data_IF_766544522412
#
_entry.id   IF_766544522412
#
_cell.length_a   1.000
_cell.length_b   1.000
_cell.length_c   1.000
_cell.angle_alpha   90.00
_cell.angle_beta   90.00
_cell.angle_gamma   90.00
#
_symmetry.space_group_name_H-M   'P 1'
#
loop_
_entity.id
_entity.type
_entity.pdbx_description
1 polymer ?
#
# COMPACT_ATOMS: atom_id res chain seq x y z
N UNK A 1 -1.77 2.40 -76.25
CA UNK A 1 -0.87 2.05 -75.23
C UNK A 1 -0.65 2.86 -74.24
N UNK A 2 -1.64 2.71 -73.37
CA UNK A 2 -2.30 3.07 -71.91
C UNK A 2 -1.63 2.68 -70.80
N UNK A 3 -0.62 3.34 -70.23
CA UNK A 3 0.24 3.43 -68.62
C UNK A 3 -1.16 3.14 -67.39
N UNK A 4 -1.11 1.79 -66.79
CA UNK A 4 -2.16 1.54 -65.45
C UNK A 4 -1.09 1.75 -64.13
N UNK A 5 -1.05 2.61 -63.85
CA UNK A 5 -0.38 2.99 -62.29
C UNK A 5 -1.18 1.53 -61.51
N UNK A 6 0.32 0.89 -60.92
CA UNK A 6 -0.07 -0.13 -59.93
C UNK A 6 -0.11 0.30 -58.60
N UNK A 7 -0.89 0.95 -57.68
CA UNK A 7 -0.99 1.37 -56.61
C UNK A 7 -0.93 0.41 -55.79
N UNK A 8 0.28 -0.04 -55.14
CA UNK A 8 0.47 -1.18 -54.72
C UNK A 8 -0.24 -0.38 -53.01
N UNK A 9 -1.45 -0.44 -52.41
CA UNK A 9 -1.56 0.00 -51.42
C UNK A 9 -1.06 -0.72 -50.30
N UNK A 10 -0.19 -0.54 -49.55
CA UNK A 10 0.70 -1.04 -48.23
C UNK A 10 -0.59 -1.19 -47.26
N UNK A 11 -0.59 -2.30 -46.38
CA UNK A 11 -1.65 -2.48 -45.65
C UNK A 11 -1.27 -1.49 -44.48
N UNK A 12 -1.82 -0.81 -44.12
CA UNK A 12 -1.99 0.12 -42.68
C UNK A 12 -1.98 -0.83 -41.31
N UNK A 13 -0.90 -1.36 -41.12
CA UNK A 13 -1.07 -1.86 -39.66
C UNK A 13 -1.61 -0.96 -38.85
N UNK A 14 -2.56 -1.70 -38.08
CA UNK A 14 -3.48 -1.04 -36.64
C UNK A 14 -2.06 -0.72 -35.69
N UNK A 15 -2.31 0.93 -35.70
CA UNK A 15 -1.32 0.86 -34.63
C UNK A 15 -2.21 1.11 -34.09
N UNK A 16 -2.26 0.41 -33.08
CA UNK A 16 -3.46 -0.06 -31.84
C UNK A 16 -2.40 1.61 -31.63
N UNK A 17 -2.81 2.47 -30.72
CA UNK A 17 -1.73 3.53 -29.60
C UNK A 17 -2.39 3.47 -28.29
N UNK A 18 -2.89 2.04 -27.88
CA UNK A 18 -2.65 1.78 -26.65
C UNK A 18 -1.14 1.95 -26.31
N UNK A 19 -1.39 2.71 -25.50
CA UNK A 19 0.48 2.89 -24.61
C UNK A 19 0.13 1.25 -23.95
N UNK A 20 0.83 0.34 -24.51
CA UNK A 20 1.65 -0.80 -23.92
C UNK A 20 2.95 -0.63 -23.12
N UNK A 21 1.71 -0.43 -21.49
CA UNK A 21 2.65 0.26 -20.25
C UNK A 21 3.76 -1.11 -20.22
N UNK A 22 3.18 -2.24 -20.47
CA UNK A 22 4.39 -3.54 -20.43
C UNK A 22 6.03 -3.27 -20.90
N UNK A 23 6.06 -2.39 -22.03
CA UNK A 23 6.70 -1.66 -22.37
C UNK A 23 7.92 -1.01 -21.78
N UNK A 24 7.58 -0.30 -20.90
CA UNK A 24 8.15 0.46 -19.44
C UNK A 24 7.70 -0.22 -18.47
N UNK A 25 7.44 -1.09 -18.09
CA UNK A 25 7.56 -1.59 -17.12
C UNK A 25 8.27 -2.54 -16.46
N UNK A 26 8.81 -2.55 -15.69
CA UNK A 26 10.58 -3.61 -15.32
C UNK A 26 9.76 -4.79 -14.95
N UNK A 27 10.87 -5.80 -15.79
CA UNK A 27 10.63 -7.09 -16.06
C UNK A 27 11.26 -7.57 -14.61
N UNK A 28 10.65 -8.71 -14.11
CA UNK A 28 10.98 -9.63 -12.83
C UNK A 28 11.93 -10.03 -12.91
N UNK A 29 13.15 -9.82 -11.47
CA UNK A 29 14.18 -10.49 -11.30
C UNK A 29 13.97 -11.81 -11.23
N UNK A 30 14.43 -13.32 -11.40
CA UNK A 30 13.96 -14.72 -11.07
C UNK A 30 14.60 -14.24 -9.20
N UNK A 31 13.61 -15.14 -8.08
CA UNK A 31 14.06 -15.38 -7.03
C UNK A 31 15.12 -15.91 -6.97
N UNK A 32 16.08 -16.62 -7.70
CA UNK A 32 17.33 -17.26 -7.13
C UNK A 32 18.45 -16.31 -7.15
N UNK A 33 17.87 -15.18 -8.49
CA UNK A 33 18.95 -14.04 -8.29
C UNK A 33 19.09 -13.51 -7.27
N UNK A 34 17.64 -12.77 -6.80
CA UNK A 34 17.70 -11.74 -6.00
C UNK A 34 17.79 -12.39 -4.78
N UNK A 35 17.86 -13.96 -4.13
CA UNK A 35 18.81 -15.16 -3.42
C UNK A 35 19.99 -14.40 -2.90
N UNK A 36 20.33 -14.74 -4.67
CA UNK A 36 22.48 -14.66 -4.78
C UNK A 36 23.04 -13.02 -4.64
N UNK A 37 22.40 -11.98 -5.11
CA UNK A 37 22.41 -10.81 -4.21
C UNK A 37 22.39 -10.69 -2.83
N UNK A 38 21.63 -11.26 -2.24
CA UNK A 38 21.32 -10.78 -0.65
C UNK A 38 22.27 -11.71 -0.07
N UNK A 39 22.97 -12.66 -0.59
CA UNK A 39 23.55 -13.72 -0.18
C UNK A 39 25.55 -13.19 -0.67
N UNK A 40 25.71 -12.56 -1.51
CA UNK A 40 26.73 -11.21 -1.72
C UNK A 40 26.93 -10.15 -1.19
N UNK A 41 26.05 -9.37 -0.75
CA UNK A 41 26.14 -8.33 0.31
C UNK A 41 26.39 -8.85 1.29
N UNK A 42 25.96 -10.14 1.98
CA UNK A 42 25.98 -10.54 3.23
C UNK A 42 27.43 -11.21 3.47
N UNK A 43 27.86 -11.23 2.30
CA UNK A 43 29.48 -11.58 2.23
C UNK A 43 30.48 -10.77 2.09
N UNK A 44 30.14 -9.30 1.56
CA UNK A 44 30.55 -8.20 1.66
C UNK A 44 30.66 -7.31 2.82
N UNK A 45 29.17 -7.44 3.44
CA UNK A 45 29.26 -6.61 4.91
C UNK A 45 30.54 -7.68 5.90
N UNK A 46 29.94 -8.99 5.46
CA UNK A 46 31.17 -9.49 7.00
C UNK A 46 32.89 -9.92 6.38
N UNK A 47 33.23 -9.39 5.45
CA UNK A 47 34.56 -9.11 4.42
C UNK A 47 34.97 -7.97 5.26
N UNK A 48 33.80 -6.76 5.54
CA UNK A 48 34.21 -5.67 5.88
C UNK A 48 34.26 -5.57 7.22
N UNK A 49 33.28 -6.32 8.05
CA UNK A 49 33.31 -6.27 9.33
C UNK A 49 34.74 -6.90 9.95
N UNK A 50 35.44 -8.17 9.10
CA UNK A 50 36.45 -9.19 9.65
C UNK A 50 37.46 -8.00 9.19
N UNK A 51 37.82 -7.17 7.89
CA UNK A 51 38.73 -6.41 7.64
C UNK A 51 39.11 -5.18 8.41
N UNK A 52 37.89 -4.60 8.77
CA UNK A 52 37.74 -3.26 9.16
C UNK A 52 38.04 -3.33 10.86
N UNK A 53 37.38 -3.77 11.74
CA UNK A 53 37.56 -3.66 12.82
C UNK A 53 38.31 -4.55 14.13
N UNK A 54 38.50 -4.25 15.11
CA UNK A 54 39.65 -5.00 16.10
C UNK A 54 39.09 -5.44 16.39
N UNK A 55 39.46 -6.74 17.26
CA UNK A 55 39.19 -7.11 18.47
C UNK A 55 39.44 -7.23 19.85
N UNK A 56 40.21 -5.95 20.02
CA UNK A 56 40.97 -5.66 21.21
C UNK A 56 39.69 -5.11 22.26
N UNK A 57 39.93 -5.50 23.25
CA UNK A 57 39.08 -5.10 24.63
C UNK A 57 38.15 -3.34 24.31
N UNK A 58 37.47 -3.19 24.42
CA UNK A 58 36.49 -2.00 24.41
C UNK A 58 36.03 -1.36 25.46
N UNK A 59 36.40 0.03 25.72
CA UNK A 59 35.66 0.42 27.53
C UNK A 59 34.87 1.02 27.04
N UNK A 60 34.43 1.17 26.48
CA UNK A 60 32.35 1.93 26.03
C UNK A 60 31.54 0.47 26.47
N UNK A 61 30.92 1.47 27.72
CA UNK A 61 29.52 1.08 28.42
C UNK A 61 28.38 0.54 27.27
N UNK A 62 27.85 -0.99 27.23
CA UNK A 62 26.91 -1.12 26.64
C UNK A 62 25.67 -0.42 26.29
N UNK A 63 25.44 0.59 27.36
CA UNK A 63 23.88 1.56 27.59
C UNK A 63 24.71 2.55 26.70
N UNK A 64 25.41 3.21 26.68
CA UNK A 64 25.81 4.19 25.56
C UNK A 64 25.95 3.97 23.96
N UNK A 65 26.63 2.57 23.68
CA UNK A 65 26.30 1.60 22.53
C UNK A 65 24.86 1.33 21.88
N UNK A 66 24.12 1.52 22.86
CA UNK A 66 22.49 1.09 23.21
C UNK A 66 21.96 2.07 22.32
N UNK A 67 22.15 3.37 23.23
CA UNK A 67 21.59 5.00 22.46
C UNK A 67 21.89 4.67 21.31
N UNK A 68 22.87 4.81 20.78
CA UNK A 68 22.91 5.29 19.44
C UNK A 68 22.74 3.72 18.44
N UNK A 69 22.51 2.89 19.04
CA UNK A 69 21.48 2.03 18.18
C UNK A 69 19.96 2.46 17.98
N UNK A 70 19.65 3.39 18.82
CA UNK A 70 18.05 3.55 18.72
C UNK A 70 18.07 4.91 17.94
N UNK A 71 19.33 5.32 18.25
CA UNK A 71 19.04 6.75 17.58
C UNK A 71 19.54 6.04 16.28
N UNK A 72 20.01 5.16 15.51
CA UNK A 72 20.13 4.77 14.09
C UNK A 72 18.99 4.12 14.14
N UNK A 73 18.04 4.48 14.59
CA UNK A 73 16.30 3.82 13.96
C UNK A 73 16.33 2.46 14.55
N UNK A 74 17.12 1.99 15.67
CA UNK A 74 17.36 0.24 15.63
C UNK A 74 16.59 0.26 16.99
N UNK A 75 15.15 -0.81 17.42
CA UNK A 75 14.48 -1.29 18.36
C UNK A 75 14.25 0.06 19.33
N UNK A 76 13.55 0.71 18.56
CA UNK A 76 12.92 1.83 19.47
C UNK A 76 12.18 1.39 20.57
N UNK A 77 11.41 0.60 20.08
CA UNK A 77 10.32 -0.39 21.05
C UNK A 77 10.67 -1.30 21.95
N UNK A 78 12.27 -1.57 22.03
CA UNK A 78 12.87 -2.51 22.74
C UNK A 78 14.20 -2.12 23.30
N UNK A 79 14.16 -1.43 24.49
CA UNK A 79 15.00 -1.27 24.70
C UNK A 79 16.19 -2.17 25.38
N UNK A 80 15.43 -3.90 25.45
CA UNK A 80 16.43 -4.81 26.37
C UNK A 80 16.93 -5.31 25.32
N UNK A 81 16.86 -5.71 23.52
CA UNK A 81 17.36 -5.76 22.73
C UNK A 81 18.20 -5.23 22.43
N UNK A 82 18.36 -3.85 22.39
CA UNK A 82 19.90 -2.39 22.23
C UNK A 82 20.38 -2.89 22.51
N UNK A 83 20.38 -2.95 23.98
CA UNK A 83 21.31 -3.27 25.54
C UNK A 83 21.87 -4.51 24.77
N UNK A 84 21.78 -5.76 25.18
CA UNK A 84 21.78 -7.33 24.55
C UNK A 84 22.48 -7.52 23.21
N UNK A 85 22.41 -6.56 22.37
CA UNK A 85 23.31 -6.21 21.01
C UNK A 85 24.31 -5.73 21.41
N UNK A 86 24.33 -4.60 22.32
CA UNK A 86 25.35 -3.79 22.62
C UNK A 86 26.78 -4.42 23.52
N UNK A 87 25.97 -5.59 23.92
CA UNK A 87 27.18 -6.50 24.62
C UNK A 87 27.32 -7.28 23.82
N UNK A 88 26.75 -7.81 23.14
CA UNK A 88 27.53 -9.06 21.98
C UNK A 88 28.40 -7.87 21.33
N UNK A 89 28.22 -6.53 20.58
CA UNK A 89 29.23 -5.84 20.40
C UNK A 89 30.80 -5.41 20.50
N UNK A 90 30.65 -5.22 22.96
CA UNK A 90 31.53 -5.46 23.23
C UNK A 90 32.52 -6.22 23.50
N UNK A 91 32.09 -7.52 23.26
CA UNK A 91 32.58 -8.79 23.67
C UNK A 91 33.15 -9.36 22.32
N UNK A 92 34.66 -9.60 22.52
CA UNK A 92 35.43 -9.60 21.59
C UNK A 92 35.43 -10.78 20.72
N UNK A 93 34.19 -12.37 21.26
CA UNK A 93 34.12 -13.38 20.66
C UNK A 93 32.77 -13.13 19.75
N UNK A 94 32.03 -11.79 20.05
CA UNK A 94 30.99 -12.13 19.26
C UNK A 94 30.54 -10.46 18.67
N UNK A 95 31.40 -9.79 18.47
CA UNK A 95 31.93 -8.29 18.27
C UNK A 95 31.35 -8.28 16.78
N UNK A 96 32.27 -9.25 15.90
CA UNK A 96 32.26 -9.19 14.60
C UNK A 96 30.74 -9.82 13.69
N UNK A 97 30.13 -10.97 14.27
CA UNK A 97 28.42 -11.04 14.49
C UNK A 97 27.17 -9.86 14.90
N UNK A 98 27.80 -9.26 16.03
CA UNK A 98 27.29 -8.11 16.48
C UNK A 98 27.49 -6.84 15.41
N UNK A 99 28.55 -6.46 14.85
CA UNK A 99 28.86 -5.73 14.20
C UNK A 99 28.12 -5.66 12.38
N UNK A 100 28.18 -7.07 12.45
CA UNK A 100 28.24 -7.26 10.83
C UNK A 100 26.07 -7.27 10.44
N UNK A 101 26.03 -7.64 11.83
CA UNK A 101 23.68 -7.50 12.38
C UNK A 101 24.05 -6.01 12.21
N UNK A 102 24.40 -4.99 12.71
CA UNK A 102 24.08 -3.86 13.24
C UNK A 102 24.24 -3.33 11.78
N UNK A 103 25.38 -3.40 10.46
CA UNK A 103 25.38 -2.70 9.46
C UNK A 103 24.50 -3.07 8.60
N UNK A 104 24.11 -4.83 8.55
CA UNK A 104 23.20 -5.29 7.63
C UNK A 104 21.96 -4.63 8.09
N UNK A 105 21.23 -4.60 9.27
CA UNK A 105 19.59 -4.07 9.64
C UNK A 105 20.11 -2.58 9.15
N UNK A 106 20.91 -1.74 10.07
CA UNK A 106 20.85 -0.43 9.27
C UNK A 106 20.65 -0.32 7.72
N UNK A 107 21.14 -0.74 6.82
CA UNK A 107 21.40 -0.86 5.43
C UNK A 107 20.38 -1.49 4.92
N UNK A 108 19.93 -2.52 5.11
CA UNK A 108 18.71 -2.78 4.65
C UNK A 108 17.27 -2.70 5.07
N UNK A 109 17.34 -1.52 6.48
CA UNK A 109 16.22 -0.88 7.14
C UNK A 109 15.72 0.54 5.98
N UNK A 110 16.82 1.32 5.64
CA UNK A 110 16.72 2.00 4.59
C UNK A 110 16.15 1.61 3.09
N UNK A 111 15.81 0.36 3.23
CA UNK A 111 15.27 0.13 1.99
C UNK A 111 13.69 -0.83 2.22
N UNK A 112 13.35 -0.22 3.56
CA UNK A 112 12.06 -1.14 4.49
C UNK A 112 10.85 -1.03 3.76
N UNK A 113 10.43 -1.81 3.86
CA UNK A 113 8.52 -1.18 3.79
C UNK A 113 8.22 0.41 4.06
N UNK A 114 8.49 1.00 4.53
CA UNK A 114 8.39 2.25 5.19
C UNK A 114 8.42 2.89 3.86
N UNK A 115 9.64 2.66 2.92
CA UNK A 115 9.78 3.72 2.18
C UNK A 115 9.39 2.85 0.97
N UNK A 116 8.55 1.92 0.70
CA UNK A 116 7.97 1.65 0.06
C UNK A 116 6.02 2.11 0.11
N UNK A 117 5.81 2.01 1.26
CA UNK A 117 4.60 2.72 2.12
C UNK A 117 4.27 4.52 1.67
N UNK A 118 5.57 4.87 1.55
CA UNK A 118 5.88 6.43 1.33
C UNK A 118 5.78 6.85 -0.02
N UNK A 119 6.49 5.53 -0.63
CA UNK A 119 6.53 6.04 -1.84
C UNK A 119 4.85 5.60 -2.61
N UNK A 120 4.08 4.48 -2.25
CA UNK A 120 2.93 4.67 -2.42
C UNK A 120 1.73 5.62 -2.48
N UNK A 121 2.37 6.10 -1.35
CA UNK A 121 1.25 7.09 -0.71
C UNK A 121 1.45 8.33 -1.54
N UNK A 122 2.74 8.49 -1.93
CA UNK A 122 2.94 9.74 -3.06
C UNK A 122 2.50 9.49 -4.40
N UNK A 123 2.79 8.13 -4.90
CA UNK A 123 2.33 7.41 -6.12
C UNK A 123 0.30 7.76 -6.25
N UNK A 124 -0.33 7.67 -5.01
CA UNK A 124 -1.85 7.70 -4.97
C UNK A 124 -2.06 9.42 -5.04
N UNK A 125 -1.62 10.30 -4.03
CA UNK A 125 -1.28 11.43 -4.45
C UNK A 125 -1.42 11.82 -5.43
N UNK A 126 -0.39 11.74 -6.10
CA UNK A 126 -0.39 12.00 -7.57
C UNK A 126 -1.42 11.80 -8.16
N UNK A 127 -1.33 10.12 -8.47
CA UNK A 127 -2.49 9.76 -9.64
C UNK A 127 -3.83 10.88 -9.18
N UNK A 128 -4.52 11.03 -7.93
CA UNK A 128 -5.47 12.04 -7.52
C UNK A 128 -5.42 13.25 -8.23
N UNK A 129 -4.19 13.66 -8.18
CA UNK A 129 -3.70 15.49 -8.63
C UNK A 129 -4.23 14.91 -9.95
N UNK A 130 -3.83 13.55 -10.76
CA UNK A 130 -2.89 14.02 -12.20
C UNK A 130 -4.53 13.52 -12.72
N UNK A 131 -5.21 12.75 -12.35
CA UNK A 131 -6.98 12.36 -12.41
C UNK A 131 -7.87 13.45 -11.96
N UNK A 132 -7.30 14.63 -11.41
CA UNK A 132 -8.71 15.39 -11.04
C UNK A 132 -8.82 16.66 -12.22
N UNK A 133 -9.78 16.60 -13.00
CA UNK A 133 -10.56 17.80 -13.94
C UNK A 133 -10.36 18.92 -13.94
N UNK A 134 -10.28 19.68 -12.65
CA UNK A 134 -9.52 20.95 -12.06
C UNK A 134 -8.54 20.68 -11.33
N UNK A 135 -7.54 20.66 -12.01
CA UNK A 135 -6.02 19.98 -10.93
C UNK A 135 -5.63 21.27 -10.21
N UNK A 136 -6.19 22.41 -10.71
CA UNK A 136 -5.91 23.68 -9.17
C UNK A 136 -6.65 24.47 -8.50
N UNK A 137 -7.65 23.18 -8.23
CA UNK A 137 -8.78 23.57 -6.90
C UNK A 137 -8.19 22.46 -6.10
N UNK A 138 -7.02 21.67 -6.06
CA UNK A 138 -6.64 20.83 -5.02
C UNK A 138 -7.66 20.40 -3.96
N UNK A 139 -8.60 20.14 -4.52
CA UNK A 139 -10.20 19.05 -4.01
C UNK A 139 -9.50 17.79 -4.15
N UNK A 140 -10.76 16.94 -3.13
CA UNK A 140 -10.80 15.20 -3.42
C UNK A 140 -10.79 15.09 -5.01
N UNK A 141 -10.86 14.14 -5.66
CA UNK A 141 -10.78 13.97 -6.67
C UNK A 141 -12.51 13.11 -6.83
N UNK A 142 -13.17 13.79 -8.06
CA UNK A 142 -14.61 13.60 -8.23
C UNK A 142 -14.88 12.29 -9.17
N UNK A 143 -15.50 11.45 -9.01
CA UNK A 143 -16.03 10.05 -10.20
C UNK A 143 -16.22 10.93 -11.63
N UNK A 144 -16.09 10.02 -12.26
CA UNK A 144 -16.87 10.94 -13.58
C UNK A 144 -18.16 10.09 -13.75
N UNK A 145 -19.47 10.65 -14.25
CA UNK A 145 -20.37 10.71 -13.84
C UNK A 145 -21.00 9.61 -14.77
N UNK A 146 -20.45 9.66 -16.06
CA UNK A 146 -20.93 8.60 -17.06
C UNK A 146 -20.52 7.02 -16.39
N UNK A 147 -19.26 6.83 -15.84
CA UNK A 147 -18.50 5.66 -15.77
C UNK A 147 -18.99 5.28 -14.48
N UNK A 148 -19.44 6.26 -13.23
CA UNK A 148 -19.52 5.83 -12.08
C UNK A 148 -21.08 5.16 -12.70
N UNK A 149 -22.07 5.83 -12.97
CA UNK A 149 -23.20 5.11 -13.65
C UNK A 149 -23.45 3.54 -14.33
N UNK A 150 -22.77 3.77 -15.25
CA UNK A 150 -22.66 2.47 -15.30
C UNK A 150 -22.32 1.56 -14.48
N UNK A 151 -20.92 1.64 -13.67
CA UNK A 151 -20.34 1.03 -12.70
C UNK A 151 -21.61 0.37 -11.43
N UNK A 152 -22.39 1.81 -11.27
CA UNK A 152 -23.07 1.48 -10.22
C UNK A 152 -24.29 0.84 -10.56
N UNK A 153 -24.53 0.75 -12.35
CA UNK A 153 -25.52 -0.42 -12.85
C UNK A 153 -25.53 -1.59 -12.74
N UNK A 154 -24.17 -2.30 -12.97
CA UNK A 154 -23.81 -3.37 -13.19
C UNK A 154 -23.58 -3.47 -11.59
N UNK A 155 -23.38 -2.90 -10.36
CA UNK A 155 -23.57 -3.90 -8.99
C UNK A 155 -24.90 -3.90 -8.43
N UNK A 156 -25.78 -2.89 -8.92
CA UNK A 156 -27.31 -2.97 -8.45
C UNK A 156 -28.04 -4.08 -9.08
N UNK A 157 -27.55 -4.69 -10.16
CA UNK A 157 -27.94 -5.58 -10.85
C UNK A 157 -27.60 -6.77 -10.12
N UNK A 158 -26.16 -6.59 -9.55
CA UNK A 158 -25.63 -7.78 -9.30
C UNK A 158 -26.21 -8.06 -7.95
N UNK A 159 -26.35 -6.86 -7.10
CA UNK A 159 -26.84 -6.83 -5.54
C UNK A 159 -28.27 -7.74 -5.62
N UNK A 160 -28.87 -7.10 -6.99
CA UNK A 160 -30.32 -7.12 -6.98
C UNK A 160 -30.84 -8.71 -7.24
N UNK A 161 -29.91 -9.57 -7.37
CA UNK A 161 -29.78 -11.33 -7.35
C UNK A 161 -30.33 -11.71 -6.01
N UNK A 162 -29.50 -10.72 -4.93
CA UNK A 162 -30.13 -11.73 -3.53
C UNK A 162 -31.02 -10.69 -3.02
N UNK A 163 -31.45 -9.12 -3.51
CA UNK A 163 -32.12 -8.03 -3.33
C UNK A 163 -33.52 -8.21 -3.75
N UNK A 164 -33.71 -8.63 -4.83
CA UNK A 164 -35.18 -9.26 -5.43
C UNK A 164 -35.97 -10.29 -4.89
N UNK A 165 -35.95 -10.99 -3.38
CA UNK A 165 -36.41 -11.78 -2.33
C UNK A 165 -36.78 -10.51 -1.70
N UNK A 166 -36.59 -9.71 -1.56
CA UNK A 166 -37.23 -8.76 -0.48
C UNK A 166 -37.74 -7.40 -0.97
N UNK A 167 -38.03 -7.08 -2.68
CA UNK A 167 -38.43 -6.52 -3.30
C UNK A 167 -39.98 -6.63 -4.21
N UNK A 168 -41.16 -5.77 -3.81
CA UNK A 168 -42.60 -6.20 -4.14
C UNK A 168 -42.56 -6.48 -5.64
N UNK A 169 -43.59 -7.61 -5.72
CA UNK A 169 -43.53 -7.66 -7.49
C UNK A 169 -44.18 -6.31 -8.22
N UNK A 170 -44.57 -5.49 -7.84
CA UNK A 170 -45.00 -3.94 -8.39
C UNK A 170 -43.88 -3.61 -9.31
N UNK A 171 -44.23 -3.42 -10.97
CA UNK A 171 -42.74 -3.18 -11.35
C UNK A 171 -42.03 -1.68 -11.70
N UNK A 172 -43.32 -0.85 -10.59
CA UNK A 172 -42.89 0.37 -10.68
C UNK A 172 -42.03 0.54 -9.34
N UNK A 173 -42.31 -0.28 -8.36
CA UNK A 173 -41.75 -0.28 -7.21
C UNK A 173 -40.30 -0.89 -7.25
N UNK A 174 -40.21 -1.62 -8.04
CA UNK A 174 -39.14 -2.19 -8.36
C UNK A 174 -37.84 -1.86 -9.35
N UNK A 175 -38.68 -0.81 -10.18
CA UNK A 175 -37.60 0.11 -11.07
C UNK A 175 -37.23 1.54 -10.15
N UNK A 176 -38.26 1.56 -9.35
CA UNK A 176 -37.62 2.87 -8.02
C UNK A 176 -36.44 2.82 -6.98
N UNK A 177 -37.05 1.12 -6.79
CA UNK A 177 -35.40 0.87 -5.93
C UNK A 177 -34.66 0.67 -6.60
N UNK A 178 -34.65 0.16 -7.89
CA UNK A 178 -32.85 -0.57 -8.12
C UNK A 178 -32.51 1.10 -8.98
N UNK A 179 -33.51 2.05 -9.27
CA UNK A 179 -32.95 3.91 -9.29
C UNK A 179 -32.06 4.26 -8.22
N UNK A 180 -32.95 4.12 -6.76
CA UNK A 180 -32.37 4.36 -5.42
C UNK A 180 -31.10 3.90 -5.14
N UNK A 181 -31.05 2.16 -5.24
CA UNK A 181 -29.86 1.53 -5.10
C UNK A 181 -28.41 2.23 -6.13
N UNK A 182 -28.87 2.59 -6.77
CA UNK A 182 -27.23 3.00 -7.77
C UNK A 182 -27.56 4.45 -7.38
N UNK A 183 -28.30 5.05 -7.11
CA UNK A 183 -27.77 6.74 -6.45
C UNK A 183 -26.99 6.33 -5.41
N UNK A 184 -27.65 5.72 -4.21
CA UNK A 184 -26.22 5.07 -2.79
C UNK A 184 -25.29 4.22 -3.37
N UNK A 185 -25.12 3.75 -4.22
CA UNK A 185 -23.74 2.91 -4.60
C UNK A 185 -22.80 4.35 -5.43
N UNK A 186 -23.43 5.27 -6.11
CA UNK A 186 -22.59 6.22 -6.47
C UNK A 186 -22.09 6.88 -5.53
N UNK A 187 -23.23 7.25 -4.31
CA UNK A 187 -23.04 7.92 -2.80
C UNK A 187 -21.61 7.46 -2.47
N UNK A 188 -21.69 6.37 -2.19
CA UNK A 188 -20.74 5.48 -1.63
C UNK A 188 -18.97 5.30 -2.38
N UNK A 189 -19.10 5.14 -3.89
CA UNK A 189 -18.26 5.47 -4.56
C UNK A 189 -17.30 6.36 -4.31
N UNK A 190 -17.86 7.98 -4.65
CA UNK A 190 -17.67 9.52 -4.06
C UNK A 190 -16.70 9.38 -2.57
N UNK A 191 -17.52 8.77 -1.72
CA UNK A 191 -16.51 8.35 -1.00
C UNK A 191 -15.59 7.63 -0.74
N UNK A 192 -15.42 6.63 -1.46
CA UNK A 192 -14.57 5.98 -1.77
C UNK A 192 -13.18 6.65 -2.47
N UNK A 193 -13.98 7.70 -3.64
CA UNK A 193 -12.86 8.38 -4.30
C UNK A 193 -12.30 9.74 -3.47
N UNK A 194 -13.08 10.14 -2.38
CA UNK A 194 -12.65 11.26 -1.36
C UNK A 194 -11.78 10.67 -0.17
N UNK A 195 -11.34 9.03 0.08
CA UNK A 195 -10.65 8.60 1.01
C UNK A 195 -9.54 8.57 0.04
N UNK A 196 -9.30 7.86 -1.35
CA UNK A 196 -8.11 7.81 -2.29
C UNK A 196 -7.38 8.88 -2.35
N UNK A 197 -8.25 10.25 -2.37
CA UNK A 197 -7.80 11.56 -2.63
C UNK A 197 -6.39 12.14 -0.89
N UNK A 198 -6.96 11.08 0.19
CA UNK A 198 -6.46 11.66 1.05
C UNK A 198 -5.22 11.66 1.05
N UNK A 199 -4.16 12.18 1.90
CA UNK A 199 -2.53 11.81 2.10
C UNK A 199 -2.66 10.19 2.71
N UNK A 200 -3.28 10.19 3.95
CA UNK A 200 -3.50 9.49 4.71
C UNK A 200 -4.24 7.55 4.36
N UNK A 201 -3.73 6.77 4.94
CA UNK A 201 -4.53 5.55 4.34
C UNK A 201 -5.58 5.35 5.50
N UNK A 202 -6.60 4.52 4.74
CA UNK A 202 -7.97 4.35 5.55
C UNK A 202 -8.40 3.00 5.47
N UNK A 203 -8.67 1.86 6.23
CA UNK A 203 -9.47 0.68 6.22
C UNK A 203 -10.76 1.00 6.83
N UNK A 204 -11.77 -0.29 6.01
CA UNK A 204 -13.01 -0.24 6.44
C UNK A 204 -13.16 -1.28 7.35
N UNK A 205 -14.02 -1.26 8.21
CA UNK A 205 -13.94 -2.03 9.75
C UNK A 205 -14.99 -2.58 9.70
N UNK A 206 -15.34 -3.72 9.63
CA UNK A 206 -17.21 -4.88 9.87
C UNK A 206 -16.94 -5.65 11.01
N UNK A 207 -15.67 -5.90 11.68
CA UNK A 207 -15.61 -6.81 12.84
C UNK A 207 -15.34 -5.87 14.58
N UNK A 208 -15.91 -5.91 15.05
CA UNK A 208 -16.10 -5.52 16.18
C UNK A 208 -15.69 -7.02 17.29
N UNK A 209 -14.34 -7.13 17.92
CA UNK A 209 -14.05 -7.93 18.95
C UNK A 209 -14.69 -8.25 20.29
N UNK A 210 -15.47 -6.97 20.11
CA UNK A 210 -16.17 -7.23 21.36
C UNK A 210 -17.89 -7.87 21.24
N UNK A 211 -18.19 -7.86 20.12
CA UNK A 211 -19.62 -8.27 19.81
C UNK A 211 -19.84 -9.51 19.06
N UNK A 212 -20.17 -10.66 20.01
CA UNK A 212 -20.46 -11.67 19.33
C UNK A 212 -21.60 -12.73 18.88
N UNK A 213 -22.78 -11.42 18.95
CA UNK A 213 -23.81 -11.68 18.31
C UNK A 213 -24.59 -10.39 17.82
N UNK A 214 -23.98 -9.19 17.18
CA UNK A 214 -24.50 -8.68 16.50
C UNK A 214 -23.89 -8.37 14.93
N UNK A 215 -24.97 -7.23 14.11
CA UNK A 215 -24.91 -7.36 12.22
C UNK A 215 -24.29 -6.01 12.48
N UNK A 216 -23.07 -6.13 11.39
CA UNK A 216 -22.53 -4.42 11.45
C UNK A 216 -23.50 -4.23 10.15
N UNK A 217 -24.10 -2.92 10.50
CA UNK A 217 -25.03 -2.29 9.13
C UNK A 217 -24.31 -1.18 8.62
N UNK A 218 -23.30 -0.60 9.36
CA UNK A 218 -22.52 0.49 9.28
C UNK A 218 -20.85 -0.09 9.51
N UNK A 219 -19.91 0.19 8.14
CA UNK A 219 -18.73 0.25 8.78
C UNK A 219 -17.88 1.30 9.28
N UNK A 220 -17.08 0.43 10.69
CA UNK A 220 -16.39 1.86 11.11
C UNK A 220 -15.24 1.82 9.89
N UNK A 221 -14.22 3.23 10.55
CA UNK A 221 -13.63 3.89 9.74
C UNK A 221 -12.24 3.85 10.01
N UNK A 222 -10.88 3.17 9.90
CA UNK A 222 -9.60 3.09 10.55
C UNK A 222 -8.44 3.77 9.75
N UNK A 223 -7.76 4.83 10.20
CA UNK A 223 -6.45 5.39 9.88
C UNK A 223 -5.30 4.55 9.97
N UNK A 224 -4.87 3.82 9.27
CA UNK A 224 -3.83 3.47 9.30
C UNK A 224 -2.46 3.28 9.21
N UNK A 225 -2.60 4.31 8.29
CA UNK A 225 -1.03 5.30 7.73
C UNK A 225 -1.04 6.49 8.37
N UNK A 226 -0.27 7.47 8.62
CA UNK A 226 0.23 8.96 8.53
C UNK A 226 0.23 9.35 6.55
N UNK A 227 -0.10 11.17 7.04
CA UNK A 227 0.55 11.24 5.60
C UNK A 227 1.61 11.32 4.81
N UNK A 228 2.55 10.56 5.50
CA UNK A 228 4.22 9.74 4.68
C UNK A 228 4.04 8.84 4.58
N UNK A 229 2.76 7.94 4.75
CA UNK A 229 2.68 6.92 4.22
C UNK A 229 3.61 5.84 5.92
N UNK A 230 3.81 6.13 6.90
CA UNK A 230 3.95 5.45 8.21
C UNK A 230 2.86 4.93 8.68
N UNK A 231 3.05 3.74 9.01
CA UNK A 231 2.06 3.01 9.52
C UNK A 231 2.27 2.87 10.66
N UNK A 232 0.91 3.00 11.37
CA UNK A 232 0.56 3.45 13.14
C UNK A 232 1.00 2.05 13.63
N UNK A 233 1.62 1.90 14.69
CA UNK A 233 1.67 0.85 15.43
C UNK A 233 0.34 0.03 16.01
N UNK A 234 -0.71 1.15 16.02
CA UNK A 234 -2.14 0.34 16.15
C UNK A 234 -2.76 1.48 15.55
N UNK A 235 -4.05 1.42 14.63
CA UNK A 235 -4.70 1.68 13.57
C UNK A 235 -5.64 3.06 14.86
N UNK A 236 -5.56 4.28 13.96
CA UNK A 236 -6.27 4.92 14.41
C UNK A 236 -8.00 4.67 14.18
N UNK A 237 -8.95 4.48 15.29
CA UNK A 237 -10.31 4.27 14.36
C UNK A 237 -10.99 5.90 14.82
N UNK A 238 -11.57 6.38 13.34
CA UNK A 238 -12.36 7.75 12.98
C UNK A 238 -13.61 7.16 13.96
N UNK A 239 -14.10 6.29 12.84
CA UNK A 239 -15.93 5.83 12.91
C UNK A 239 -15.84 4.53 13.86
N UNK A 240 -16.12 4.07 14.89
CA UNK A 240 -16.49 2.56 14.86
C UNK A 240 -17.81 1.99 14.42
N UNK A 241 -17.94 0.88 13.86
CA UNK A 241 -19.33 0.40 13.21
C UNK A 241 -20.13 0.00 13.81
N UNK A 242 -21.13 0.77 12.87
CA UNK A 242 -22.59 0.37 14.12
C UNK A 242 -23.40 -1.04 13.71
N UNK A 243 -23.40 -1.61 14.84
CA UNK A 243 -23.71 -3.07 15.45
C UNK A 243 -25.26 -3.00 15.43
N UNK A 244 -25.98 -3.70 14.78
CA UNK A 244 -27.51 -3.66 15.24
C UNK A 244 -27.61 -5.32 15.93
N UNK A 245 -28.17 -5.57 16.82
CA UNK A 245 -28.51 -6.65 17.81
C UNK A 245 -29.18 -7.93 17.51
N UNK A 246 -28.39 -9.01 17.05
CA UNK A 246 -29.51 -9.87 16.32
C UNK A 246 -30.65 -10.44 17.17
#
# INVERSE_FOLDING_TARGET
MKYSSGEKVLPLAPVSDKLQLDQFLLDSKPDADIAAELQSLGQLIQQHVENNYHLQPVQRSPNVLAQTLVQLGLYEQDSSAAISLASLAVDPRTRWAALQHVISRVTFASSSLDAVNAALTRWRQLSAFLLHPTRSERTPLVPSEDVSTQQAQQLAVALGRFLDAFVSGDREVRYEQENHLREVIVECAAFGYLLFSQPSEFQFRYNDESSSNGIVICPGLDKIADEEGRRYAKPYTLVAPVVEGA
#
